data_IF_425376410661
#
_entry.id   IF_425376410661
#
_cell.length_a   1.000
_cell.length_b   1.000
_cell.length_c   1.000
_cell.angle_alpha   90.00
_cell.angle_beta   90.00
_cell.angle_gamma   90.00
#
_symmetry.space_group_name_H-M   'P 1'
#
loop_
_entity.id
_entity.type
_entity.pdbx_description
1 polymer ?
#
# COMPACT_ATOMS: atom_id res chain seq x y z
N UNK A 1 3.85 16.25 -5.27
CA UNK A 1 4.38 15.75 -3.86
C UNK A 1 3.03 15.05 -3.42
N UNK A 2 2.81 13.60 -4.29
CA UNK A 2 1.72 12.75 -4.41
C UNK A 2 1.25 11.53 -3.75
N UNK A 3 2.72 11.32 -3.51
CA UNK A 3 3.27 9.98 -2.95
C UNK A 3 2.24 9.94 -1.66
N UNK A 4 3.21 11.15 -0.84
CA UNK A 4 3.30 10.90 0.65
C UNK A 4 1.81 11.38 0.96
N UNK A 5 0.80 12.24 -0.24
CA UNK A 5 -0.53 12.34 0.22
C UNK A 5 -1.49 10.64 0.53
N UNK A 6 -1.06 10.10 -1.21
CA UNK A 6 -1.81 9.05 -1.55
C UNK A 6 -1.06 8.14 -0.24
N UNK A 7 -0.13 7.84 0.26
CA UNK A 7 0.58 6.92 1.74
C UNK A 7 -0.14 7.35 2.72
N UNK A 8 -0.56 8.94 3.09
CA UNK A 8 -1.57 9.31 3.91
C UNK A 8 -2.10 8.53 4.36
N UNK A 9 -2.85 7.81 3.16
CA UNK A 9 -4.41 6.97 3.25
C UNK A 9 -4.00 5.67 3.93
N UNK A 10 -3.43 5.31 3.79
CA UNK A 10 -3.11 3.80 4.16
C UNK A 10 -2.78 3.57 5.61
N UNK A 11 -3.31 2.56 6.27
CA UNK A 11 -3.15 2.55 7.76
C UNK A 11 -1.38 2.45 8.24
N UNK A 12 -1.01 2.52 9.61
CA UNK A 12 0.18 2.33 9.15
C UNK A 12 0.77 1.15 9.27
N UNK A 13 0.35 0.03 9.35
CA UNK A 13 0.78 -1.07 8.40
C UNK A 13 1.17 -1.53 7.26
N UNK A 14 -0.21 -0.85 6.52
CA UNK A 14 -0.16 -0.47 4.72
C UNK A 14 1.04 -0.06 4.28
N UNK A 15 1.35 1.15 5.04
CA UNK A 15 2.36 2.21 4.55
C UNK A 15 3.65 1.44 5.12
N UNK A 16 3.71 0.63 6.31
CA UNK A 16 5.48 0.11 6.20
C UNK A 16 5.14 -0.87 4.77
N UNK A 17 4.48 -1.60 4.80
CA UNK A 17 4.17 -2.31 3.62
C UNK A 17 4.60 -2.33 2.35
N UNK A 18 4.13 -1.33 2.01
CA UNK A 18 4.35 -0.21 0.47
C UNK A 18 5.77 -0.01 1.22
N UNK A 19 6.15 0.62 1.87
CA UNK A 19 7.71 1.32 1.92
C UNK A 19 8.65 0.25 1.75
N UNK A 20 8.56 -0.81 2.53
CA UNK A 20 9.78 -2.00 2.04
C UNK A 20 9.46 -2.26 0.85
N UNK A 21 8.50 -2.61 0.19
CA UNK A 21 8.06 -3.36 -0.94
C UNK A 21 8.46 -2.17 -1.89
N UNK A 22 8.02 -1.01 -2.44
CA UNK A 22 8.27 0.01 -3.20
C UNK A 22 9.91 0.84 -3.07
N UNK A 23 9.96 0.94 -1.83
CA UNK A 23 11.25 2.13 -1.29
C UNK A 23 12.24 1.03 -1.51
N UNK A 24 12.12 -0.34 -0.70
CA UNK A 24 13.45 -0.85 -0.62
C UNK A 24 13.61 -2.29 -1.78
N UNK A 25 12.31 -2.40 -2.38
CA UNK A 25 12.21 -3.41 -3.46
C UNK A 25 12.12 -5.17 -2.79
N UNK A 26 11.78 -4.91 -1.33
CA UNK A 26 11.85 -6.29 -0.75
C UNK A 26 10.86 -7.06 -1.51
N UNK A 27 10.56 -8.47 -1.39
CA UNK A 27 9.97 -9.74 -1.47
C UNK A 27 8.41 -9.83 -0.60
N UNK A 28 7.89 -10.20 -1.14
CA UNK A 28 6.47 -10.84 -0.20
C UNK A 28 7.05 -11.56 1.23
N UNK A 29 8.01 -12.34 1.03
CA UNK A 29 7.94 -13.35 2.14
C UNK A 29 9.55 -12.82 2.66
N UNK A 30 10.00 -11.39 2.05
CA UNK A 30 11.27 -10.86 3.14
C UNK A 30 10.15 -9.57 4.05
N UNK A 31 9.31 -9.25 3.57
CA UNK A 31 8.15 -8.38 4.48
C UNK A 31 7.38 -8.69 5.16
N UNK A 32 7.09 -10.27 5.18
CA UNK A 32 6.28 -10.82 5.72
C UNK A 32 7.61 -11.25 6.92
N UNK A 33 8.51 -11.76 7.09
CA UNK A 33 9.78 -11.55 7.59
C UNK A 33 10.03 -11.02 8.65
N UNK A 34 10.42 -9.12 8.29
CA UNK A 34 10.40 -8.30 8.74
C UNK A 34 9.29 -7.72 9.43
N UNK A 35 8.34 -7.86 9.09
CA UNK A 35 7.34 -7.40 9.75
C UNK A 35 6.31 -8.07 11.04
N UNK A 36 6.81 -9.70 10.81
CA UNK A 36 6.29 -10.62 11.23
C UNK A 36 5.21 -11.10 10.94
N UNK A 37 4.26 -10.53 9.24
CA UNK A 37 3.46 -10.74 9.27
C UNK A 37 3.17 -12.38 8.41
N UNK A 38 2.17 -12.49 8.27
CA UNK A 38 1.58 -13.78 7.25
C UNK A 38 2.06 -13.12 5.69
N UNK A 39 2.20 -13.71 5.09
CA UNK A 39 2.54 -13.47 3.34
C UNK A 39 1.39 -13.29 3.18
N UNK A 40 0.60 -14.13 3.22
CA UNK A 40 -1.18 -13.26 2.79
C UNK A 40 -1.63 -12.56 3.09
N UNK A 41 -1.17 -11.65 4.49
CA UNK A 41 -1.52 -10.46 4.86
C UNK A 41 -1.01 -9.61 3.99
N UNK A 42 0.61 -9.75 3.71
CA UNK A 42 1.31 -8.63 2.98
C UNK A 42 0.42 -9.01 1.36
N UNK A 43 0.68 -9.57 1.12
CA UNK A 43 -0.33 -9.45 -0.16
C UNK A 43 -1.67 -8.96 -0.14
N UNK A 44 -2.39 -9.20 0.62
CA UNK A 44 -3.50 -8.59 1.04
C UNK A 44 -4.13 -6.90 0.83
N UNK A 45 -2.48 -6.64 2.02
CA UNK A 45 -2.53 -5.35 2.08
C UNK A 45 -1.83 -4.24 1.12
N UNK A 46 -1.38 -5.02 -0.01
CA UNK A 46 -0.41 -4.72 -1.07
C UNK A 46 -1.89 -3.83 -2.32
N UNK A 47 -2.53 -5.05 -1.97
CA UNK A 47 -3.72 -5.20 -2.69
C UNK A 47 -4.76 -4.12 -2.56
N UNK A 48 -5.01 -4.43 -1.20
CA UNK A 48 -6.14 -3.43 -0.83
C UNK A 48 -6.06 -2.03 -0.60
N UNK A 49 -4.31 -1.81 -0.68
CA UNK A 49 -3.89 -0.74 0.01
C UNK A 49 -3.81 0.17 -1.73
N UNK A 50 -3.16 -0.83 -2.92
CA UNK A 50 -3.45 -0.18 -3.89
C UNK A 50 -5.04 0.18 -5.24
N UNK A 51 -5.82 -0.72 -4.30
CA UNK A 51 -7.42 -0.25 -4.62
C UNK A 51 -7.58 1.31 -4.10
N UNK A 52 -7.30 1.51 -2.77
CA UNK A 52 -7.17 2.34 -2.28
C UNK A 52 -6.69 3.72 -2.97
N UNK A 53 -5.40 3.73 -3.00
CA UNK A 53 -4.51 4.91 -3.64
C UNK A 53 -4.87 4.93 -4.87
N UNK A 54 -5.67 4.19 -5.58
CA UNK A 54 -6.23 4.29 -6.71
C UNK A 54 -7.40 5.08 -6.55
N UNK A 55 -8.18 4.32 -5.92
CA UNK A 55 -9.91 5.07 -5.68
C UNK A 55 -9.69 6.58 -5.54
N UNK A 56 -8.75 7.38 -4.46
CA UNK A 56 -8.06 8.08 -4.13
C UNK A 56 -7.10 9.13 -5.50
N UNK A 57 -6.82 8.76 -6.14
CA UNK A 57 -6.53 9.26 -7.79
C UNK A 57 -7.32 9.51 -8.85
N UNK A 58 -8.20 8.67 -8.95
CA UNK A 58 -9.35 9.01 -9.92
C UNK A 58 -10.22 10.23 -9.60
N UNK A 59 -10.10 11.28 -10.63
CA UNK A 59 -11.01 12.49 -10.34
C UNK A 59 -12.24 11.78 -10.64
N UNK A 60 -13.15 11.67 -8.80
CA UNK A 60 -14.34 11.51 -8.88
C UNK A 60 -14.96 12.51 -10.23
N UNK A 61 -15.32 11.58 -11.54
CA UNK A 61 -16.29 12.36 -12.61
C UNK A 61 -17.18 12.97 -12.10
N UNK A 62 -17.36 14.29 -11.89
CA UNK A 62 -18.77 15.19 -11.48
C UNK A 62 -19.55 14.29 -12.17
N UNK A 63 -20.81 13.61 -11.40
CA UNK A 63 -22.26 13.67 -12.88
C UNK A 63 -22.44 14.84 -13.03
N UNK A 64 -22.30 14.59 -14.52
CA UNK A 64 -23.10 15.44 -15.81
C UNK A 64 -24.50 15.84 -14.85
#
# INVERSE_FOLDING_TARGET
MDADRALSLLSPRQRAVFDLFYGKGMTHEEIAGALELPVGTVKSDITRGLARLRRSMVPQEIPQ
#
